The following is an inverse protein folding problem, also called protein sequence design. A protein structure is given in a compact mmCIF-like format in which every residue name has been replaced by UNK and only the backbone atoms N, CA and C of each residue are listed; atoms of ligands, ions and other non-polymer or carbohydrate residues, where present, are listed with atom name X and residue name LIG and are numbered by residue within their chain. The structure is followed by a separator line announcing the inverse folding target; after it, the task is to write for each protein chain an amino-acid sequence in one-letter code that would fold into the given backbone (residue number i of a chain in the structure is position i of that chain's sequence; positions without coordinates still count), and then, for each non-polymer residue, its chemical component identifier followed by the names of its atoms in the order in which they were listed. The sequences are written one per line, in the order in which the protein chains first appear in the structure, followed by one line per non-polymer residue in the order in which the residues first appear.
data_IF_459789203819
#
_entry.id   IF_459789203819
#
_cell.length_a   1.000
_cell.length_b   1.000
_cell.length_c   1.000
_cell.angle_alpha   90.00
_cell.angle_beta   90.00
_cell.angle_gamma   90.00
#
_symmetry.space_group_name_H-M   'P 1'
#
loop_
_entity.id
_entity.type
_entity.pdbx_description
1 polymer ?
#
# COMPACT_ATOMS: atom_id res chain seq x y z
N UNK A 1 -7.40 -24.78 0.60
CA UNK A 1 -6.07 -24.09 -0.05
C UNK A 1 -6.30 -23.74 -1.45
N UNK A 2 -6.76 -22.51 -1.60
CA UNK A 2 -7.31 -22.35 -2.97
C UNK A 2 -6.81 -20.57 -3.41
N UNK A 3 -6.55 -20.18 -2.12
CA UNK A 3 -6.75 -18.53 -2.20
C UNK A 3 -5.54 -17.69 -3.15
N UNK A 4 -4.24 -18.97 -3.89
CA UNK A 4 -3.45 -18.17 -3.96
C UNK A 4 -3.53 -17.59 -5.78
N UNK A 5 -4.36 -18.15 -6.38
CA UNK A 5 -5.48 -16.92 -7.94
C UNK A 5 -5.92 -15.88 -7.71
N UNK A 6 -6.68 -15.56 -6.47
CA UNK A 6 -7.26 -14.25 -6.54
C UNK A 6 -6.29 -12.95 -5.85
N UNK A 7 -5.15 -13.59 -5.27
CA UNK A 7 -4.26 -12.45 -5.04
C UNK A 7 -3.55 -11.76 -6.33
N UNK A 8 -2.98 -12.52 -7.04
CA UNK A 8 -2.56 -12.65 -8.51
C UNK A 8 -3.82 -11.44 -9.45
N UNK A 9 -4.77 -11.61 -9.19
CA UNK A 9 -5.83 -10.99 -9.94
C UNK A 9 -6.01 -9.37 -9.38
N UNK A 10 -5.74 -9.41 -8.14
CA UNK A 10 -5.64 -7.74 -7.66
C UNK A 10 -4.66 -7.26 -8.32
N UNK A 11 -3.66 -7.35 -7.80
CA UNK A 11 -2.17 -7.16 -8.29
C UNK A 11 -2.17 -6.54 -9.42
N UNK A 12 -2.89 -7.25 -10.72
CA UNK A 12 -2.66 -7.02 -11.79
C UNK A 12 -3.70 -5.83 -12.46
N UNK A 13 -4.78 -5.62 -11.44
CA UNK A 13 -5.85 -4.67 -12.28
C UNK A 13 -5.40 -3.42 -11.35
N UNK A 14 -4.36 -3.39 -10.68
CA UNK A 14 -3.73 -2.03 -10.09
C UNK A 14 -2.63 -0.98 -11.40
N UNK A 15 -2.31 -1.57 -12.16
CA UNK A 15 -1.66 -1.06 -12.91
C UNK A 15 -2.50 -0.01 -13.53
N UNK A 16 -1.78 1.27 -13.81
CA UNK A 16 -2.09 2.62 -14.67
C UNK A 16 -2.30 2.10 -15.98
N UNK A 17 -3.41 2.53 -16.43
CA UNK A 17 -3.66 2.07 -18.09
C UNK A 17 -2.74 2.81 -18.62
N UNK A 18 -2.40 3.00 -20.49
CA UNK A 18 -1.79 3.97 -21.06
C UNK A 18 -2.87 5.39 -21.13
N UNK A 19 -2.22 6.48 -21.34
CA UNK A 19 -3.13 7.64 -21.37
C UNK A 19 -3.23 7.86 -22.64
N UNK A 20 -4.89 8.33 -22.41
CA UNK A 20 -5.58 8.14 -23.90
C UNK A 20 -5.65 9.72 -24.20
N UNK A 21 -5.25 10.61 -25.13
CA UNK A 21 -4.84 11.82 -25.09
C UNK A 21 -5.91 12.52 -25.63
N UNK A 22 -5.92 14.02 -25.42
CA UNK A 22 -7.17 15.38 -26.17
C UNK A 22 -8.24 15.21 -25.35
N UNK A 23 -7.87 16.85 -24.66
CA UNK A 23 -9.15 18.08 -25.14
C UNK A 23 -8.62 19.74 -24.42
N UNK A 24 -8.52 20.33 -24.63
CA UNK A 24 -8.21 21.87 -23.64
C UNK A 24 -9.36 22.63 -23.28
N UNK A 25 -9.81 23.05 -22.45
CA UNK A 25 -10.79 24.08 -21.91
C UNK A 25 -9.84 25.19 -21.28
N UNK A 26 -10.36 25.88 -20.99
CA UNK A 26 -9.56 27.31 -20.04
C UNK A 26 -10.15 27.41 -18.92
N UNK A 27 -10.36 27.62 -17.75
CA UNK A 27 -10.98 28.32 -16.69
C UNK A 27 -10.21 28.33 -15.24
N UNK A 28 -9.77 29.49 -15.24
CA UNK A 28 -8.90 30.33 -13.95
C UNK A 28 -10.18 29.89 -12.74
N UNK A 29 -9.42 29.83 -11.62
CA UNK A 29 -9.76 30.54 -10.70
C UNK A 29 -8.87 30.55 -9.11
N UNK A 30 -8.16 31.46 -8.56
CA UNK A 30 -7.55 31.65 -7.10
C UNK A 30 -7.41 30.70 -6.31
N UNK A 31 -6.25 31.04 -5.48
CA UNK A 31 -5.56 30.80 -4.34
C UNK A 31 -6.45 30.62 -2.86
N UNK A 32 -6.42 29.80 -1.91
CA UNK A 32 -7.60 29.51 -0.83
C UNK A 32 -5.92 30.07 0.38
N UNK A 33 -6.54 30.39 1.16
CA UNK A 33 -5.21 31.52 2.30
C UNK A 33 -5.52 30.11 3.25
N UNK A 34 -4.71 29.18 3.35
CA UNK A 34 -4.53 28.68 4.87
C UNK A 34 -4.68 29.40 6.30
N UNK A 35 -5.55 29.07 7.19
CA UNK A 35 -5.37 29.35 8.29
C UNK A 35 -4.73 28.19 9.48
N UNK A 36 -3.93 28.87 10.35
CA UNK A 36 -2.45 27.79 10.76
C UNK A 36 -4.11 26.83 12.20
N UNK A 37 -3.57 25.84 11.84
CA UNK A 37 -4.01 24.63 12.65
C UNK A 37 -3.81 24.75 14.28
N UNK A 38 -3.97 24.49 15.39
CA UNK A 38 -3.98 24.70 16.67
C UNK A 38 -2.88 23.22 16.96
N UNK A 39 -2.59 23.46 17.97
CA UNK A 39 -1.54 22.55 18.48
C UNK A 39 -1.92 21.04 19.26
N UNK A 40 -2.14 20.00 19.04
CA UNK A 40 -2.80 19.03 19.34
C UNK A 40 -2.01 18.34 19.82
N UNK A 41 -1.44 18.07 21.39
CA UNK A 41 -1.04 17.26 22.30
C UNK A 41 -0.41 15.72 21.95
N UNK A 42 0.49 15.07 22.38
CA UNK A 42 0.97 14.06 21.25
C UNK A 42 -0.03 13.19 21.92
N UNK A 43 -0.66 12.31 21.27
CA UNK A 43 -0.87 10.90 21.54
C UNK A 43 -0.11 10.00 22.44
N UNK A 44 -0.80 8.99 23.04
CA UNK A 44 -0.27 8.35 23.88
C UNK A 44 0.55 7.18 22.45
N UNK A 45 1.65 6.72 23.09
CA UNK A 45 2.76 5.94 22.14
C UNK A 45 2.08 4.76 21.80
N UNK A 46 1.38 4.37 20.41
CA UNK A 46 0.74 3.45 20.32
C UNK A 46 2.43 2.40 20.47
N UNK A 47 2.20 1.31 21.51
CA UNK A 47 2.79 0.51 22.13
C UNK A 47 3.51 -0.41 20.88
N UNK A 48 4.19 -0.22 19.93
CA UNK A 48 4.95 -1.02 19.00
C UNK A 48 4.56 -2.88 19.36
N UNK A 49 4.47 -3.81 18.57
CA UNK A 49 4.42 -5.06 19.13
C UNK A 49 5.90 -5.40 19.36
N UNK A 50 5.92 -6.21 20.71
CA UNK A 50 7.75 -6.36 20.46
C UNK A 50 8.31 -6.91 19.25
N UNK A 51 8.55 -6.04 19.18
CA UNK A 51 9.63 -6.84 17.47
C UNK A 51 10.53 -7.42 18.31
N UNK A 52 10.50 -9.26 18.18
CA UNK A 52 11.40 -10.06 18.44
C UNK A 52 12.67 -9.95 18.70
N UNK A 53 13.10 -9.56 20.07
CA UNK A 53 14.41 -9.72 19.99
C UNK A 53 15.14 -10.58 19.28
N UNK A 54 15.15 -11.43 18.09
CA UNK A 54 16.31 -12.04 17.93
C UNK A 54 17.88 -12.17 18.35
N UNK A 55 18.11 -13.04 18.54
CA UNK A 55 19.68 -13.10 19.64
C UNK A 55 20.59 -12.94 18.34
N UNK A 56 20.05 -12.91 17.55
CA UNK A 56 20.88 -12.09 16.28
C UNK A 56 20.64 -10.85 15.71
N UNK A 57 20.26 -9.95 16.27
CA UNK A 57 20.52 -8.33 16.47
C UNK A 57 22.01 -7.78 16.57
N UNK A 58 22.06 -7.35 15.00
CA UNK A 58 23.53 -7.40 14.77
C UNK A 58 24.03 -5.83 15.42
N UNK A 59 25.20 -5.58 15.78
CA UNK A 59 25.27 -4.28 16.54
C UNK A 59 25.78 -3.21 14.98
N UNK A 60 25.06 -3.62 13.84
CA UNK A 60 24.87 -2.64 12.88
C UNK A 60 23.65 -1.72 12.67
N UNK A 61 22.78 -2.24 13.23
CA UNK A 61 21.08 -1.83 13.27
C UNK A 61 21.11 0.17 12.75
N UNK A 62 21.90 0.81 13.28
CA UNK A 62 21.69 1.78 13.17
C UNK A 62 22.21 2.02 12.04
N UNK A 63 23.32 1.45 11.32
CA UNK A 63 23.57 1.87 9.62
C UNK A 63 22.67 1.12 8.70
N UNK A 64 21.65 0.13 9.20
CA UNK A 64 20.58 -0.66 8.68
C UNK A 64 19.69 0.58 8.06
N UNK A 65 19.17 1.41 9.16
CA UNK A 65 18.43 2.01 9.60
C UNK A 65 18.58 3.31 8.84
N UNK A 66 20.05 3.76 8.48
CA UNK A 66 20.31 4.60 8.05
C UNK A 66 20.51 4.60 6.15
N UNK A 67 21.11 3.49 5.91
CA UNK A 67 20.48 2.90 4.48
C UNK A 67 19.53 2.69 4.05
N UNK A 68 18.50 2.09 4.52
CA UNK A 68 17.00 1.67 4.14
C UNK A 68 16.49 3.73 4.76
N UNK A 69 16.70 4.31 4.85
CA UNK A 69 15.98 6.03 5.04
C UNK A 69 16.36 6.33 3.62
N UNK A 70 17.98 6.10 3.49
CA UNK A 70 18.77 6.78 2.32
C UNK A 70 17.88 5.81 0.94
N UNK A 71 17.33 4.90 1.13
CA UNK A 71 16.73 4.10 -0.16
C UNK A 71 15.72 4.87 -0.20
N UNK A 72 14.88 5.21 0.87
CA UNK A 72 13.59 5.55 0.77
C UNK A 72 13.81 7.20 0.10
N UNK A 73 14.84 8.01 0.37
CA UNK A 73 14.73 8.84 0.02
C UNK A 73 15.45 9.36 -1.72
N UNK A 74 15.42 8.33 -1.91
CA UNK A 74 16.24 7.96 -3.50
C UNK A 74 17.72 8.11 -3.38
N UNK A 75 18.47 8.48 -2.42
CA UNK A 75 20.23 8.32 -2.08
C UNK A 75 20.58 7.07 -2.55
N UNK A 76 20.37 6.56 -3.63
CA UNK A 76 20.63 5.24 -3.68
C UNK A 76 22.08 4.93 -3.36
N UNK A 77 22.62 5.92 -3.96
CA UNK A 77 24.38 5.68 -4.13
C UNK A 77 24.84 5.42 -2.22
N UNK A 78 24.23 6.27 -1.36
CA UNK A 78 24.43 6.51 -0.07
C UNK A 78 24.19 5.29 0.80
N UNK A 79 22.65 4.60 0.20
CA UNK A 79 21.87 3.16 0.81
C UNK A 79 23.11 2.27 0.48
N UNK A 80 23.16 1.94 -0.94
CA UNK A 80 24.59 0.83 -0.96
C UNK A 80 25.34 0.93 -0.56
N UNK A 81 26.15 2.27 0.00
CA UNK A 81 27.08 2.36 0.82
C UNK A 81 27.43 1.70 2.14
N UNK A 82 25.99 2.57 3.01
CA UNK A 82 25.50 2.13 4.52
C UNK A 82 25.25 0.70 4.66
N UNK A 83 24.34 -0.04 3.24
CA UNK A 83 24.10 -1.68 3.38
C UNK A 83 25.02 -2.48 3.23
N UNK A 84 26.20 -2.20 2.06
CA UNK A 84 27.05 -2.74 2.08
C UNK A 84 28.03 -2.82 3.46
N UNK A 85 28.18 -1.55 3.54
CA UNK A 85 28.89 -1.51 5.26
C UNK A 85 28.20 -2.61 6.38
N UNK A 86 26.84 -2.60 6.45
CA UNK A 86 25.84 -3.74 7.33
C UNK A 86 26.72 -4.75 7.47
N UNK A 87 26.76 -5.34 5.50
CA UNK A 87 26.85 -6.77 5.30
C UNK A 87 28.43 -7.13 5.69
N UNK A 88 29.80 -6.12 5.53
CA UNK A 88 30.77 -5.96 6.09
C UNK A 88 30.64 -7.02 8.10
N UNK A 89 30.21 -5.69 8.68
CA UNK A 89 30.42 -6.24 9.94
C UNK A 89 29.31 -6.86 10.64
N UNK A 90 27.81 -7.35 9.71
CA UNK A 90 26.99 -8.47 9.72
C UNK A 90 26.59 -9.90 8.52
N UNK A 91 27.39 -9.72 8.14
CA UNK A 91 27.44 -10.89 6.49
C UNK A 91 25.97 -11.66 6.58
N UNK A 92 25.49 -12.12 8.08
CA UNK A 92 24.20 -12.92 8.06
C UNK A 92 22.84 -11.89 8.00
N UNK A 93 23.27 -10.60 7.83
CA UNK A 93 22.07 -10.12 7.93
C UNK A 93 21.06 -10.48 7.15
N UNK A 94 19.70 -10.41 8.17
CA UNK A 94 18.23 -10.69 6.86
C UNK A 94 18.14 -10.27 6.15
N UNK A 95 18.04 -9.09 5.76
CA UNK A 95 17.14 -8.18 4.88
C UNK A 95 18.72 -7.19 4.67
N UNK A 96 19.36 -7.07 4.84
CA UNK A 96 20.73 -6.20 3.98
C UNK A 96 20.98 -6.63 2.64
N UNK A 97 21.09 -7.80 2.48
CA UNK A 97 21.61 -8.66 1.18
C UNK A 97 20.09 -7.73 0.26
N UNK A 98 19.32 -7.75 0.31
CA UNK A 98 18.32 -7.86 -0.24
C UNK A 98 18.16 -5.92 -1.06
N UNK A 99 18.12 -5.51 0.39
CA UNK A 99 18.33 -3.63 -0.11
C UNK A 99 19.36 -3.64 -0.63
N UNK A 100 20.60 -4.01 -0.90
CA UNK A 100 21.71 -3.56 -1.50
C UNK A 100 21.86 -4.07 -2.84
N UNK A 101 20.59 -5.61 -3.05
CA UNK A 101 20.33 -5.69 -4.20
C UNK A 101 19.34 -4.30 -5.09
N UNK A 102 18.89 -4.15 -4.26
CA UNK A 102 18.08 -3.53 -4.83
C UNK A 102 18.41 -1.95 -5.27
N UNK A 103 19.59 -1.54 -4.42
CA UNK A 103 20.28 -0.18 -4.46
C UNK A 103 20.89 -0.31 -5.45
N UNK A 104 21.84 -1.12 -5.44
CA UNK A 104 22.48 -1.30 -6.99
C UNK A 104 21.97 -1.47 -8.60
N UNK A 105 20.52 -1.99 -8.34
CA UNK A 105 19.59 -2.35 -9.60
C UNK A 105 19.57 -0.99 -9.92
N UNK A 106 19.52 0.32 -9.08
CA UNK A 106 18.69 1.70 -9.43
C UNK A 106 19.60 2.28 -9.70
N UNK A 107 20.79 2.19 -9.40
CA UNK A 107 22.16 2.93 -10.25
C UNK A 107 22.55 2.45 -11.74
N UNK A 108 21.82 1.32 -12.00
CA UNK A 108 22.32 0.75 -13.37
C UNK A 108 21.86 2.02 -13.98
N UNK A 109 22.74 2.35 -15.18
CA UNK A 109 22.42 3.60 -16.03
C UNK A 109 20.40 3.30 -16.30
N UNK A 110 20.25 1.95 -17.08
CA UNK A 110 18.44 1.98 -17.60
C UNK A 110 17.83 2.05 -16.29
N UNK A 111 17.69 1.94 -15.33
CA UNK A 111 17.10 2.23 -14.48
C UNK A 111 17.32 4.12 -13.54
N UNK A 112 18.35 4.45 -13.68
CA UNK A 112 18.26 5.56 -13.74
C UNK A 112 17.27 6.96 -14.89
N UNK A 113 17.81 6.02 -15.91
CA UNK A 113 17.29 7.09 -17.20
C UNK A 113 15.36 6.39 -17.35
N UNK A 114 14.83 5.61 -16.54
CA UNK A 114 13.73 5.33 -16.53
C UNK A 114 13.08 5.87 -14.98
N UNK A 115 14.02 6.23 -14.40
CA UNK A 115 13.65 7.07 -13.20
C UNK A 115 13.55 8.49 -13.12
N UNK A 116 14.74 9.08 -13.66
CA UNK A 116 14.48 10.34 -14.71
C UNK A 116 13.54 10.66 -15.49
N UNK A 117 13.00 9.76 -16.54
CA UNK A 117 11.90 10.20 -17.27
C UNK A 117 11.19 10.08 -16.39
N UNK A 118 10.31 9.29 -14.84
CA UNK A 118 9.25 9.21 -14.11
C UNK A 118 9.47 10.85 -13.25
N UNK A 119 10.23 10.95 -13.13
CA UNK A 119 10.84 12.01 -12.04
C UNK A 119 10.98 13.36 -12.78
N UNK A 120 11.40 13.31 -14.26
CA UNK A 120 11.36 14.60 -14.80
C UNK A 120 9.53 15.33 -15.17
N UNK A 121 9.17 16.21 -14.39
CA UNK A 121 8.20 16.93 -14.24
C UNK A 121 7.72 17.48 -15.80
N UNK A 122 6.91 16.24 -16.25
CA UNK A 122 6.08 16.40 -17.46
C UNK A 122 5.33 17.32 -16.82
N UNK A 123 5.41 18.36 -17.34
CA UNK A 123 4.64 20.11 -17.05
C UNK A 123 3.09 19.30 -16.61
N UNK A 124 3.11 19.46 -15.48
CA UNK A 124 2.15 19.35 -14.77
C UNK A 124 0.55 19.45 -15.32
N UNK A 125 0.22 18.32 -16.10
CA UNK A 125 -0.82 18.00 -16.60
C UNK A 125 -1.59 17.85 -15.60
N UNK A 126 -2.65 19.06 -14.96
CA UNK A 126 -3.38 19.15 -13.63
C UNK A 126 -4.25 17.79 -13.82
N UNK A 127 -4.24 16.91 -13.14
CA UNK A 127 -4.99 15.12 -13.51
C UNK A 127 -6.56 15.98 -13.26
N UNK A 128 -6.85 15.09 -14.67
CA UNK A 128 -8.43 15.63 -15.07
C UNK A 128 -9.33 14.77 -14.05
N UNK A 129 -10.50 14.39 -13.25
CA UNK A 129 -11.14 13.69 -12.94
C UNK A 129 -11.20 12.36 -14.08
N UNK A 130 -11.40 10.93 -13.89
CA UNK A 130 -11.28 9.99 -15.10
C UNK A 130 -12.82 8.59 -14.38
N UNK A 131 -13.31 8.59 -15.35
CA UNK A 131 -13.90 7.38 -14.90
C UNK A 131 -14.01 6.17 -14.65
N UNK A 132 -12.48 5.83 -15.39
CA UNK A 132 -11.54 4.81 -15.28
C UNK A 132 -11.24 4.70 -13.45
N UNK A 133 -10.72 5.56 -12.88
CA UNK A 133 -10.64 6.26 -11.65
C UNK A 133 -11.62 6.00 -10.61
N UNK A 134 -12.74 6.38 -10.84
CA UNK A 134 -14.10 6.09 -10.43
C UNK A 134 -14.91 4.36 -10.49
N UNK A 135 -14.40 3.83 -11.76
CA UNK A 135 -14.48 2.82 -11.57
C UNK A 135 -13.92 1.66 -10.92
N UNK A 136 -12.48 1.71 -11.05
CA UNK A 136 -11.27 1.44 -10.35
C UNK A 136 -11.37 1.27 -8.53
N UNK A 137 -11.59 2.65 -8.34
CA UNK A 137 -12.25 2.39 -6.58
C UNK A 137 -13.33 1.81 -6.37
N UNK A 138 -14.77 2.08 -7.15
CA UNK A 138 -15.56 1.02 -6.97
C UNK A 138 -15.64 -0.29 -6.82
N UNK A 139 -14.87 -0.76 -7.46
CA UNK A 139 -14.13 -2.65 -7.76
C UNK A 139 -13.94 -2.91 -6.71
N UNK A 140 -12.52 -1.91 -5.72
CA UNK A 140 -11.96 -2.08 -4.90
C UNK A 140 -12.52 -1.86 -4.04
N UNK A 141 -13.33 -0.96 -3.23
CA UNK A 141 -14.22 -1.02 -2.11
C UNK A 141 -15.46 -1.79 -2.18
N UNK A 142 -15.75 -2.51 -3.49
CA UNK A 142 -17.10 -3.42 -3.15
C UNK A 142 -16.70 -4.73 -3.05
N UNK A 143 -15.28 -5.07 -3.48
CA UNK A 143 -14.15 -6.36 -2.85
C UNK A 143 -14.12 -5.77 -1.11
N UNK A 144 -13.46 -4.63 -0.91
CA UNK A 144 -13.31 -4.92 0.31
C UNK A 144 -14.40 -4.45 1.29
N UNK A 145 -15.64 -4.57 0.97
CA UNK A 145 -17.07 -4.29 1.66
C UNK A 145 -17.64 -5.89 1.75
N UNK A 146 -17.18 -6.68 0.83
CA UNK A 146 -17.39 -7.87 0.98
C UNK A 146 -16.82 -8.60 2.12
N UNK A 147 -15.34 -8.74 2.02
CA UNK A 147 -14.59 -9.19 2.99
C UNK A 147 -14.73 -8.49 4.52
N UNK A 148 -15.21 -7.36 4.58
CA UNK A 148 -15.75 -6.75 5.92
C UNK A 148 -16.98 -7.49 6.55
N UNK A 149 -17.73 -7.83 5.26
CA UNK A 149 -18.74 -8.56 5.42
C UNK A 149 -18.89 -10.05 6.14
N UNK A 150 -17.84 -10.74 5.18
CA UNK A 150 -17.53 -12.19 5.92
C UNK A 150 -16.73 -12.00 7.82
N UNK A 151 -15.71 -10.99 7.36
CA UNK A 151 -15.06 -11.08 8.98
C UNK A 151 -16.32 -10.73 9.74
N UNK A 152 -17.32 -9.64 9.43
CA UNK A 152 -18.47 -9.28 10.72
C UNK A 152 -18.90 -10.62 10.91
N UNK A 153 -19.39 -11.31 10.11
CA UNK A 153 -20.31 -12.92 10.08
C UNK A 153 -19.24 -14.02 11.28
N UNK A 154 -17.73 -13.81 11.05
CA UNK A 154 -17.11 -14.37 11.62
C UNK A 154 -17.05 -14.11 12.89
N UNK A 155 -17.08 -12.74 13.22
CA UNK A 155 -16.89 -12.72 14.81
C UNK A 155 -18.08 -12.53 15.38
N UNK A 156 -19.13 -12.46 14.78
CA UNK A 156 -20.65 -12.88 15.36
C UNK A 156 -21.39 -14.47 15.48
N UNK A 157 -20.15 -14.74 14.93
CA UNK A 157 -20.11 -16.49 14.98
C UNK A 157 -21.33 -17.23 14.47
N UNK A 158 -21.86 -16.49 13.15
CA UNK A 158 -22.89 -17.08 12.14
C UNK A 158 -22.42 -18.94 11.81
N UNK A 159 -23.44 -19.32 12.10
CA UNK A 159 -23.25 -20.45 11.59
C UNK A 159 -23.90 -21.19 10.39
N UNK A 160 -24.15 -20.25 9.82
CA UNK A 160 -25.45 -20.55 8.33
C UNK A 160 -24.50 -19.80 7.25
N UNK A 161 -24.25 -20.56 5.94
CA UNK A 161 -23.39 -20.29 5.17
C UNK A 161 -24.31 -19.06 4.21
N UNK A 162 -25.61 -18.77 4.00
CA UNK A 162 -26.61 -17.81 3.95
C UNK A 162 -26.77 -16.61 4.66
N UNK A 163 -25.81 -16.60 6.05
CA UNK A 163 -25.60 -15.21 6.81
C UNK A 163 -24.31 -15.12 6.07
N UNK A 164 -23.63 -15.30 5.80
CA UNK A 164 -22.18 -14.82 5.27
C UNK A 164 -22.75 -14.45 3.95
N UNK A 165 -23.35 -15.20 2.71
CA UNK A 165 -23.55 -14.66 1.73
C UNK A 165 -24.39 -13.37 1.41
N UNK A 166 -25.17 -13.24 2.56
CA UNK A 166 -26.31 -12.07 2.97
C UNK A 166 -24.97 -11.02 3.11
N UNK A 167 -24.62 -10.93 4.77
CA UNK A 167 -23.49 -9.97 4.93
C UNK A 167 -22.40 -9.26 4.30
N UNK A 168 -21.90 -10.20 2.84
CA UNK A 168 -20.93 -10.11 2.16
C UNK A 168 -21.40 -9.47 0.75
N UNK A 169 -22.62 -9.45 0.82
CA UNK A 169 -23.54 -8.56 -0.40
C UNK A 169 -23.64 -7.32 -0.08
N UNK A 170 -24.44 -7.32 1.27
CA UNK A 170 -24.77 -6.00 2.65
C UNK A 170 -23.35 -5.30 2.29
N UNK A 171 -22.03 -5.79 2.53
CA UNK A 171 -21.21 -5.01 2.38
C UNK A 171 -20.16 -4.84 1.29
N UNK A 172 -20.39 -5.46 0.33
CA UNK A 172 -20.21 -5.56 -0.75
C UNK A 172 -21.12 -4.22 -1.63
N UNK A 173 -22.30 -4.08 -1.59
CA UNK A 173 -23.04 -3.24 -2.10
C UNK A 173 -22.84 -1.79 -0.89
N UNK A 174 -22.61 -1.85 0.40
CA UNK A 174 -22.16 -0.73 1.05
C UNK A 174 -21.17 0.01 0.78
N UNK A 175 -19.84 -0.72 0.16
CA UNK A 175 -18.82 -0.04 -0.31
C UNK A 175 -18.98 0.29 -1.76
N UNK A 176 -19.93 -0.08 -2.94
CA UNK A 176 -19.74 0.29 -4.13
C UNK A 176 -21.02 1.41 -4.08
N UNK A 177 -21.82 1.67 -2.73
CA UNK A 177 -22.70 2.62 -2.37
C UNK A 177 -21.91 3.68 -2.31
N UNK A 178 -20.90 3.60 -1.05
CA UNK A 178 -20.34 4.77 -0.66
C UNK A 178 -19.20 5.39 -1.70
N UNK A 179 -18.86 4.64 -2.43
CA UNK A 179 -17.74 4.96 -3.32
C UNK A 179 -18.37 5.49 -4.96
N UNK A 180 -19.21 5.14 -4.61
CA UNK A 180 -19.99 5.89 -5.92
C UNK A 180 -20.81 7.30 -5.80
N UNK A 181 -21.41 7.15 -3.84
CA UNK A 181 -21.78 8.44 -3.38
C UNK A 181 -20.29 9.72 -3.40
N UNK A 182 -19.18 9.49 -2.52
CA UNK A 182 -17.87 10.26 -2.36
C UNK A 182 -17.62 10.85 -3.68
N UNK A 183 -17.34 10.08 -5.05
CA UNK A 183 -17.06 10.52 -5.74
C UNK A 183 -17.79 11.38 -7.11
N UNK A 184 -18.83 11.49 -6.40
CA UNK A 184 -19.89 11.98 -7.23
C UNK A 184 -19.53 14.02 -8.33
N UNK A 185 -18.09 14.09 -7.57
CA UNK A 185 -17.35 15.48 -8.02
C UNK A 185 -16.37 15.02 -8.65
N UNK A 186 -16.31 13.96 -9.34
CA UNK A 186 -15.06 13.57 -9.91
C UNK A 186 -13.81 12.50 -8.88
N UNK A 187 -12.82 11.87 -9.45
CA UNK A 187 -11.79 11.38 -9.01
C UNK A 187 -10.78 11.47 -10.06
N UNK A 188 -9.58 11.56 -9.17
CA UNK A 188 -8.20 11.56 -10.47
C UNK A 188 -7.23 10.22 -10.38
N UNK A 189 -7.16 9.66 -11.20
CA UNK A 189 -6.48 8.17 -10.93
C UNK A 189 -5.43 8.38 -10.19
N UNK A 190 -4.29 9.25 -9.88
CA UNK A 190 -3.72 9.05 -8.84
C UNK A 190 -4.19 9.15 -7.40
N UNK A 191 -5.48 9.69 -7.24
CA UNK A 191 -6.29 9.74 -5.60
C UNK A 191 -6.92 8.65 -5.62
N UNK A 192 -7.82 7.69 -6.68
CA UNK A 192 -8.24 6.25 -6.62
C UNK A 192 -6.70 5.42 -6.21
N UNK A 193 -5.35 5.64 -6.69
CA UNK A 193 -4.31 4.78 -6.65
C UNK A 193 -4.04 5.03 -4.91
N UNK A 194 -4.25 6.30 -4.83
CA UNK A 194 -3.93 6.60 -3.41
C UNK A 194 -4.47 5.74 -2.42
N UNK A 195 -6.01 5.59 -2.65
CA UNK A 195 -6.83 5.58 -1.85
C UNK A 195 -6.64 3.37 -1.73
N UNK A 196 -6.73 2.58 -3.12
CA UNK A 196 -6.82 1.91 -3.34
C UNK A 196 -5.25 1.37 -2.83
N UNK A 197 -4.17 1.94 -2.94
CA UNK A 197 -2.84 1.46 -2.55
C UNK A 197 -3.47 0.93 -0.69
N UNK A 198 -3.80 2.08 -0.15
CA UNK A 198 -4.17 1.41 1.35
C UNK A 198 -5.28 0.56 1.67
N UNK A 199 -6.22 -0.05 0.80
CA UNK A 199 -6.85 -0.55 0.94
C UNK A 199 -6.09 -2.26 0.51
N UNK A 200 -5.32 -2.08 -0.66
CA UNK A 200 -5.21 -3.76 -0.90
C UNK A 200 -3.46 -3.90 0.14
N UNK A 201 -3.38 -3.03 0.89
CA UNK A 201 -2.02 -3.54 1.57
C UNK A 201 -2.24 -3.99 3.13
N UNK A 202 -3.67 -2.94 3.65
CA UNK A 202 -4.34 -3.16 4.65
C UNK A 202 -5.35 -4.52 4.70
N UNK A 203 -5.40 -4.86 3.57
CA UNK A 203 -6.44 -6.55 3.06
C UNK A 203 -5.33 -7.86 2.98
N UNK A 204 -4.08 -7.58 2.42
CA UNK A 204 -2.96 -8.03 2.59
C UNK A 204 -2.56 -8.77 3.65
N UNK A 205 -1.98 -7.59 4.49
CA UNK A 205 -1.53 -7.62 5.82
C UNK A 205 -3.08 -8.47 6.97
N UNK A 206 -4.15 -8.05 6.72
CA UNK A 206 -5.18 -8.40 7.27
C UNK A 206 -5.09 -9.92 7.36
N UNK A 207 -4.98 -10.71 5.95
CA UNK A 207 -4.96 -11.56 5.58
C UNK A 207 -3.45 -12.40 6.26
N UNK A 208 -2.82 -12.18 6.07
CA UNK A 208 -1.35 -12.56 6.31
C UNK A 208 -1.32 -12.50 8.13
N UNK A 209 -1.92 -11.74 8.21
CA UNK A 209 -2.08 -11.73 10.43
C UNK A 209 -3.20 -13.14 10.53
N UNK A 210 -4.45 -13.28 9.83
CA UNK A 210 -5.42 -14.18 9.71
C UNK A 210 -4.41 -15.98 9.87
N UNK A 211 -3.91 -16.03 8.76
CA UNK A 211 -2.57 -17.34 8.11
C UNK A 211 -1.77 -17.33 9.47
N UNK A 212 -0.90 -16.42 10.28
CA UNK A 212 -0.51 -16.72 10.80
C UNK A 212 -0.40 -16.93 12.48
N UNK A 213 -2.31 -16.96 12.88
CA UNK A 213 -2.66 -17.18 14.21
C UNK A 213 -2.95 -18.84 13.67
N UNK A 214 -3.42 -19.24 12.23
CA UNK A 214 -3.94 -20.55 12.13
C UNK A 214 -2.94 -21.67 12.62
N UNK A 215 -1.69 -20.95 12.73
CA UNK A 215 -0.36 -22.58 12.62
C UNK A 215 -0.09 -23.25 13.87
N UNK A 216 -0.90 -22.97 14.80
CA UNK A 216 -0.52 -23.82 16.05
C UNK A 216 -1.88 -24.37 16.95
N UNK A 217 -3.06 -24.69 15.39
CA UNK A 217 -3.91 -25.83 16.29
C UNK A 217 -4.13 -27.03 15.77
N UNK A 218 -3.36 -27.77 15.22
CA UNK A 218 -3.25 -29.13 14.96
C UNK A 218 -2.26 -30.36 15.26
N UNK A 219 -1.75 -29.63 15.99
CA UNK A 219 -0.93 -30.50 16.54
C UNK A 219 -1.16 -31.34 18.18
N UNK A 220 -2.15 -31.64 18.05
CA UNK A 220 -2.18 -32.73 19.42
C UNK A 220 -3.88 -33.28 19.24
N UNK A 221 -3.60 -34.36 18.62
CA UNK A 221 -4.56 -35.85 19.25
C UNK A 221 -3.60 -37.30 18.25
#
# INVERSE_FOLDING_TARGET
MHLAPFILAVLVAAQPGPPQGGAASPGAAAPVSSAPSPAVAPPDAVSAPPLVASDEACAAESDYAAGFDALVRGEDTRALELLEQVLRVCPRHPYAPELARLARTRLDPGARLAQDTLARPVVSSVEGPSKGARASLTIVQTMHGITQGILLCAISNCQDTRAYVAVSLLGGGAGAALSLLTTRSGLTQGQAAAINSGTVWGFGYGLASIGSFDLDGDAST
#
